data_IF_744826888171
#
_entry.id   IF_744826888171
#
_cell.length_a   1.000
_cell.length_b   1.000
_cell.length_c   1.000
_cell.angle_alpha   90.00
_cell.angle_beta   90.00
_cell.angle_gamma   90.00
#
_symmetry.space_group_name_H-M   'P 1'
#
loop_
_entity.id
_entity.type
_entity.pdbx_description
1 polymer ?
#
# COMPACT_ATOMS: atom_id res chain seq x y z
N UNK A 1 13.48 -20.92 -0.93
CA UNK A 1 13.92 -19.00 -1.84
C UNK A 1 13.11 -18.93 -2.73
N UNK A 2 12.38 -17.86 -2.73
CA UNK A 2 11.25 -17.55 -3.88
C UNK A 2 12.52 -15.82 -3.90
N UNK A 3 12.55 -16.02 -5.48
CA UNK A 3 13.42 -14.71 -5.69
C UNK A 3 11.89 -13.58 -6.14
N UNK A 4 11.52 -13.13 -5.31
CA UNK A 4 10.61 -12.00 -6.02
C UNK A 4 10.87 -10.89 -6.40
N UNK A 5 11.04 -10.88 -7.59
CA UNK A 5 11.68 -9.02 -8.41
C UNK A 5 10.17 -8.62 -7.98
N UNK A 6 10.82 -7.44 -7.52
CA UNK A 6 9.75 -6.04 -6.59
C UNK A 6 9.74 -5.56 -7.76
N UNK A 7 8.17 -4.53 -7.40
CA UNK A 7 7.91 -3.44 -8.22
C UNK A 7 8.82 -2.86 -9.19
N UNK A 8 8.12 -1.84 -10.32
CA UNK A 8 8.91 -1.56 -11.82
C UNK A 8 10.04 -0.83 -11.27
N UNK A 9 11.22 -1.00 -10.93
CA UNK A 9 12.84 -0.14 -10.58
C UNK A 9 12.90 1.14 -11.99
N UNK A 10 11.90 0.85 -12.64
CA UNK A 10 12.07 2.41 -13.53
C UNK A 10 10.75 3.17 -13.46
N UNK A 11 10.21 3.51 -12.37
CA UNK A 11 9.23 4.32 -12.12
C UNK A 11 9.67 5.94 -11.94
N UNK A 12 9.46 6.82 -12.77
CA UNK A 12 9.52 8.45 -11.91
C UNK A 12 8.19 8.77 -11.52
N UNK A 13 7.94 9.20 -10.67
CA UNK A 13 7.04 9.71 -9.67
C UNK A 13 6.83 10.98 -9.77
N UNK A 14 5.53 12.10 -10.22
CA UNK A 14 5.38 13.55 -10.29
C UNK A 14 4.40 13.22 -9.09
N UNK A 15 4.61 14.13 -8.25
CA UNK A 15 3.28 14.75 -7.62
C UNK A 15 3.31 16.34 -7.04
N UNK A 16 1.94 16.77 -7.58
CA UNK A 16 1.87 18.08 -6.85
C UNK A 16 1.96 18.13 -5.10
N UNK A 17 2.71 19.12 -4.65
CA UNK A 17 3.36 19.71 -3.01
C UNK A 17 2.22 20.57 -2.83
N UNK A 18 2.56 21.38 -3.56
CA UNK A 18 1.36 22.84 -3.52
C UNK A 18 0.88 22.91 -4.89
N UNK A 19 -0.69 23.12 -4.59
CA UNK A 19 -1.45 23.53 -5.79
C UNK A 19 -1.22 24.79 -6.12
N UNK A 20 -1.29 25.17 -7.26
CA UNK A 20 -1.38 26.71 -7.81
C UNK A 20 -3.09 27.44 -7.92
N UNK A 21 -3.05 28.64 -7.39
CA UNK A 21 -4.28 29.37 -7.15
C UNK A 21 -4.16 30.53 -8.06
N UNK A 22 -4.70 30.57 -8.38
CA UNK A 22 -4.95 32.38 -9.65
C UNK A 22 -5.66 33.07 -8.26
N UNK A 23 -5.30 34.37 -8.56
CA UNK A 23 -5.81 35.37 -7.56
C UNK A 23 -7.66 35.59 -8.15
N UNK A 24 -8.24 35.51 -6.96
CA UNK A 24 -9.63 36.15 -7.09
C UNK A 24 -9.56 37.32 -5.91
N UNK A 25 -10.33 38.58 -6.92
CA UNK A 25 -10.32 39.33 -6.75
C UNK A 25 -11.68 39.53 -5.06
N UNK A 26 -10.82 40.69 -4.79
CA UNK A 26 -12.06 40.44 -2.95
C UNK A 26 -13.19 41.34 -2.86
N UNK A 27 -14.87 41.02 -3.04
CA UNK A 27 -15.77 41.71 -2.96
C UNK A 27 -16.22 42.03 -1.64
N UNK A 28 -16.38 42.96 -1.49
CA UNK A 28 -17.32 43.65 -0.18
C UNK A 28 -18.57 44.13 -0.39
N UNK A 29 -19.59 44.37 0.10
CA UNK A 29 -20.62 45.35 0.42
C UNK A 29 -21.14 45.95 1.40
N UNK A 30 -21.71 47.16 1.35
CA UNK A 30 -22.25 47.94 2.43
C UNK A 30 -23.76 47.75 2.26
N UNK A 31 -24.23 46.90 3.31
CA UNK A 31 -25.67 47.53 3.28
C UNK A 31 -26.47 48.16 4.45
N UNK A 32 -27.45 48.28 4.52
CA UNK A 32 -28.40 49.04 5.47
C UNK A 32 -28.94 47.97 6.20
N UNK A 33 -28.79 48.26 7.78
CA UNK A 33 -29.42 47.54 9.01
C UNK A 33 -30.43 49.19 9.38
N UNK A 34 -31.61 48.61 9.88
CA UNK A 34 -32.58 49.78 10.25
C UNK A 34 -33.16 51.05 9.08
N UNK A 35 -33.29 52.02 9.63
CA UNK A 35 -33.44 53.02 8.92
C UNK A 35 -32.63 54.48 9.00
N UNK A 36 -32.34 54.66 7.74
CA UNK A 36 -31.59 55.54 7.50
C UNK A 36 -31.68 56.89 6.80
N UNK A 37 -32.12 57.91 7.99
CA UNK A 37 -33.04 59.02 7.19
C UNK A 37 -32.19 60.25 6.73
N UNK A 38 -30.73 60.36 7.06
CA UNK A 38 -30.17 61.53 6.93
C UNK A 38 -28.84 61.47 7.84
N UNK A 39 -28.00 62.16 7.92
CA UNK A 39 -26.48 62.35 8.92
C UNK A 39 -25.59 62.01 7.56
N UNK A 40 -24.08 61.88 7.95
CA UNK A 40 -23.05 61.35 7.39
C UNK A 40 -22.69 60.19 7.52
N UNK A 41 -21.21 59.37 6.78
CA UNK A 41 -20.58 58.61 7.20
C UNK A 41 -19.47 58.71 6.90
N UNK A 42 -18.83 57.85 7.10
CA UNK A 42 -16.85 57.42 6.80
C UNK A 42 -16.60 56.30 6.54
N UNK A 43 -15.85 55.44 5.42
CA UNK A 43 -15.26 54.34 5.23
C UNK A 43 -14.49 54.46 5.54
N UNK A 44 -12.93 53.62 6.17
CA UNK A 44 -12.15 53.20 6.78
C UNK A 44 -11.47 51.77 6.03
N UNK A 45 -10.72 52.00 5.13
CA UNK A 45 -10.08 50.61 4.78
C UNK A 45 -8.21 50.63 5.02
N UNK A 46 -8.08 49.72 5.69
CA UNK A 46 -6.69 49.65 6.28
C UNK A 46 -5.87 50.31 6.91
N UNK A 47 -6.58 51.21 7.93
CA UNK A 47 -6.52 52.09 8.91
C UNK A 47 -6.44 53.51 8.33
N UNK A 48 -6.97 53.91 6.90
CA UNK A 48 -6.88 54.96 6.37
C UNK A 48 -8.11 55.27 5.89
N UNK A 49 -8.84 56.61 6.36
CA UNK A 49 -10.56 56.73 6.61
C UNK A 49 -10.53 57.74 5.49
N UNK A 50 -11.70 57.57 4.57
CA UNK A 50 -12.38 58.59 3.82
C UNK A 50 -12.60 59.63 4.46
N UNK A 51 -12.93 61.00 3.65
CA UNK A 51 -13.51 62.09 4.07
C UNK A 51 -15.35 61.74 4.67
N UNK A 52 -15.29 62.54 4.84
CA UNK A 52 -16.96 62.52 5.19
C UNK A 52 -18.23 62.30 3.98
N UNK A 53 -18.84 61.73 3.85
CA UNK A 53 -19.81 61.44 2.98
C UNK A 53 -21.17 61.93 3.77
N UNK A 54 -22.16 62.19 2.80
CA UNK A 54 -23.96 62.34 3.09
C UNK A 54 -23.95 60.71 3.04
N UNK A 55 -25.56 60.66 3.56
CA UNK A 55 -25.87 58.98 4.00
C UNK A 55 -26.47 58.35 2.75
N UNK A 56 -27.01 59.39 2.14
CA UNK A 56 -27.03 59.35 0.52
C UNK A 56 -26.20 59.25 -0.52
N UNK A 57 -24.68 59.43 -0.28
CA UNK A 57 -23.94 59.73 -1.52
C UNK A 57 -23.93 58.59 -2.86
N UNK A 58 -24.07 58.85 -3.74
CA UNK A 58 -24.24 57.68 -4.79
C UNK A 58 -22.88 57.09 -4.96
N UNK A 59 -23.18 56.20 -6.06
CA UNK A 59 -21.85 54.97 -5.70
C UNK A 59 -20.89 55.79 -6.37
N UNK A 60 -20.47 56.78 -7.43
CA UNK A 60 -19.67 57.73 -7.88
C UNK A 60 -18.67 58.55 -7.10
N UNK A 61 -19.50 58.89 -5.67
CA UNK A 61 -19.15 59.83 -4.79
C UNK A 61 -18.44 58.42 -4.00
N UNK A 62 -18.64 57.56 -3.65
CA UNK A 62 -18.12 56.51 -2.50
C UNK A 62 -16.79 56.12 -3.70
N UNK A 63 -17.06 55.47 -4.76
CA UNK A 63 -15.55 55.43 -5.37
C UNK A 63 -14.64 56.22 -5.23
N UNK A 64 -14.92 57.69 -5.49
CA UNK A 64 -13.75 58.38 -5.40
C UNK A 64 -13.25 58.88 -4.40
N UNK A 65 -14.27 58.65 -3.20
CA UNK A 65 -13.86 58.86 -1.78
C UNK A 65 -12.84 57.65 -1.06
N UNK A 66 -13.07 56.49 -2.28
CA UNK A 66 -12.33 55.32 -1.75
C UNK A 66 -10.72 55.14 -2.59
N UNK A 67 -10.91 55.77 -3.42
CA UNK A 67 -9.71 56.06 -4.50
C UNK A 67 -9.01 57.51 -4.29
N UNK A 68 -9.45 58.46 -3.18
CA UNK A 68 -8.99 59.30 -2.11
C UNK A 68 -7.80 58.56 -1.13
N UNK A 69 -7.90 57.70 -0.73
CA UNK A 69 -6.99 56.51 0.58
C UNK A 69 -5.79 56.68 -0.81
N UNK A 70 -4.38 57.07 0.36
CA UNK A 70 -3.27 56.86 -0.71
C UNK A 70 -2.91 55.22 -0.54
N UNK A 71 -3.54 53.88 0.09
CA UNK A 71 -3.35 52.73 0.25
C UNK A 71 -4.17 52.37 -1.22
N UNK A 72 -5.21 52.84 -1.85
CA UNK A 72 -5.69 52.80 -2.75
C UNK A 72 -5.66 52.92 -3.84
N UNK A 73 -4.87 52.32 -5.05
CA UNK A 73 -4.17 52.81 -6.26
C UNK A 73 -5.95 53.22 -7.40
N UNK A 74 -5.60 53.86 -7.75
CA UNK A 74 -6.76 54.45 -8.92
C UNK A 74 -7.46 53.47 -9.63
N UNK A 75 -8.56 53.04 -9.83
CA UNK A 75 -9.10 52.28 -10.91
C UNK A 75 -9.16 50.85 -9.78
N UNK A 76 -8.33 50.67 -8.78
CA UNK A 76 -8.08 49.23 -8.10
C UNK A 76 -9.22 48.76 -6.85
N UNK A 77 -10.21 50.02 -6.56
CA UNK A 77 -11.27 49.64 -5.70
C UNK A 77 -12.80 50.13 -6.11
N UNK A 78 -12.61 48.99 -7.24
CA UNK A 78 -14.29 49.92 -8.14
C UNK A 78 -15.58 49.57 -7.22
N UNK A 79 -16.92 50.68 -7.57
CA UNK A 79 -17.58 50.41 -6.76
C UNK A 79 -19.37 50.30 -7.60
N UNK A 80 -19.70 49.17 -7.46
CA UNK A 80 -21.07 48.54 -8.27
C UNK A 80 -22.22 48.83 -7.13
N UNK A 81 -23.29 48.05 -7.53
CA UNK A 81 -24.48 48.21 -6.97
C UNK A 81 -25.32 49.40 -6.96
N UNK A 82 -26.17 49.31 -5.81
CA UNK A 82 -27.09 51.04 -5.79
C UNK A 82 -26.63 51.94 -4.72
N UNK A 83 -27.23 53.26 -4.76
CA UNK A 83 -26.83 54.07 -3.93
C UNK A 83 -27.45 53.27 -2.30
N UNK A 84 -26.64 54.18 -1.33
CA UNK A 84 -27.07 53.82 -0.04
C UNK A 84 -28.30 54.71 0.52
N UNK A 85 -29.13 54.89 1.49
CA UNK A 85 -29.03 53.70 1.86
C UNK A 85 -30.91 53.28 1.28
N UNK A 86 -30.49 52.71 -0.52
CA UNK A 86 -31.75 52.28 -0.73
C UNK A 86 -31.40 50.53 -1.58
N UNK A 87 -30.14 50.73 -1.81
CA UNK A 87 -29.77 49.37 -2.41
C UNK A 87 -28.36 49.06 -1.90
N UNK A 88 -27.38 47.84 -1.73
CA UNK A 88 -26.11 47.98 -1.70
C UNK A 88 -25.73 48.24 -2.50
N UNK A 89 -24.26 48.87 -1.80
CA UNK A 89 -23.14 49.26 -2.53
C UNK A 89 -21.95 47.93 -2.23
N UNK A 90 -21.27 47.71 -3.74
CA UNK A 90 -20.51 46.94 -3.94
C UNK A 90 -19.46 47.47 -4.25
N UNK A 91 -17.89 46.80 -3.18
CA UNK A 91 -16.58 47.04 -3.51
C UNK A 91 -16.10 46.28 -4.21
N UNK A 92 -15.23 46.18 -5.10
CA UNK A 92 -14.67 45.10 -5.88
C UNK A 92 -13.35 45.62 -5.80
N UNK A 93 -12.28 44.99 -5.23
CA UNK A 93 -10.97 44.93 -5.06
C UNK A 93 -10.26 44.31 -5.93
N UNK A 94 -9.04 45.16 -6.67
CA UNK A 94 -8.87 44.23 -8.15
C UNK A 94 -7.30 44.79 -8.52
N UNK A 95 -6.59 44.48 -9.29
CA UNK A 95 -5.42 45.21 -9.66
C UNK A 95 -4.21 44.54 -8.71
N UNK A 96 -3.55 45.49 -7.83
CA UNK A 96 -3.00 45.46 -6.89
C UNK A 96 -3.43 45.03 -5.74
N UNK A 97 -4.68 45.14 -5.44
CA UNK A 97 -5.77 44.78 -4.19
C UNK A 97 -6.31 43.46 -4.91
N UNK A 98 -5.82 43.09 -5.79
CA UNK A 98 -6.47 41.50 -5.77
C UNK A 98 -5.96 40.53 -4.84
N UNK A 99 -6.80 39.47 -4.21
CA UNK A 99 -6.61 38.23 -3.27
C UNK A 99 -7.46 38.80 -2.16
N UNK A 100 -7.00 38.40 -1.04
CA UNK A 100 -7.40 38.67 0.23
C UNK A 100 -7.49 40.04 0.73
N UNK A 101 -8.35 40.97 0.90
CA UNK A 101 -8.25 42.35 1.62
C UNK A 101 -8.83 42.38 2.61
N UNK A 102 -8.64 43.24 3.90
CA UNK A 102 -8.57 43.83 5.28
C UNK A 102 -10.59 44.31 5.05
N UNK A 103 -11.87 43.79 5.68
CA UNK A 103 -12.72 44.03 5.96
C UNK A 103 -13.14 45.67 6.39
N UNK A 104 -14.13 46.28 5.13
CA UNK A 104 -14.00 47.80 5.18
C UNK A 104 -14.41 48.30 6.56
N UNK A 105 -14.50 48.91 7.49
CA UNK A 105 -15.16 49.52 8.29
C UNK A 105 -16.16 50.57 7.56
N UNK A 106 -17.60 51.02 8.37
CA UNK A 106 -18.07 52.39 8.19
C UNK A 106 -18.58 53.05 9.37
N UNK A 107 -18.05 53.83 9.64
CA UNK A 107 -18.90 54.83 10.74
C UNK A 107 -19.79 55.52 10.44
N UNK A 108 -20.57 54.59 11.16
CA UNK A 108 -22.39 54.86 11.27
C UNK A 108 -22.61 56.07 12.13
N UNK A 109 -21.93 56.29 13.03
CA UNK A 109 -21.95 57.33 14.40
C UNK A 109 -22.41 58.47 14.65
N UNK A 110 -22.29 59.21 13.02
CA UNK A 110 -23.29 60.26 12.81
C UNK A 110 -24.76 59.95 11.66
N UNK A 111 -25.20 58.97 11.52
CA UNK A 111 -26.48 58.94 10.90
C UNK A 111 -27.69 58.90 11.91
N UNK A 112 -29.03 59.10 11.11
CA UNK A 112 -29.80 59.26 11.21
C UNK A 112 -31.10 58.22 11.28
N UNK A 113 -32.04 58.17 12.13
CA UNK A 113 -33.17 57.40 11.93
C UNK A 113 -33.25 56.37 12.31
N UNK A 114 -31.79 56.03 13.47
CA UNK A 114 -31.56 54.82 14.09
C UNK A 114 -31.08 53.47 13.25
N UNK A 115 -30.92 53.45 12.18
CA UNK A 115 -30.28 52.52 10.87
C UNK A 115 -28.89 52.87 11.08
N UNK A 116 -27.90 51.99 10.65
CA UNK A 116 -26.39 51.95 10.27
C UNK A 116 -26.46 51.08 9.53
N UNK A 117 -24.98 51.40 8.47
CA UNK A 117 -24.84 50.69 7.72
C UNK A 117 -23.68 49.75 8.26
N UNK A 118 -23.50 48.37 7.56
CA UNK A 118 -23.04 47.18 7.77
C UNK A 118 -22.51 46.59 6.67
N UNK A 119 -21.34 45.84 6.95
CA UNK A 119 -20.34 45.42 5.66
C UNK A 119 -20.32 43.59 5.80
N UNK A 120 -20.25 43.20 4.56
CA UNK A 120 -19.78 42.32 4.39
C UNK A 120 -18.93 41.71 3.11
N UNK A 121 -18.54 40.66 3.90
CA UNK A 121 -17.42 40.33 2.25
C UNK A 121 -18.48 39.02 1.12
N UNK A 122 -19.05 39.66 0.30
CA UNK A 122 -19.86 38.87 -0.62
C UNK A 122 -18.70 37.54 -1.43
N UNK A 123 -17.62 38.13 -1.60
CA UNK A 123 -16.41 37.46 -2.31
C UNK A 123 -15.55 37.09 -1.65
N UNK A 124 -15.08 36.29 -0.84
CA UNK A 124 -13.44 36.62 -0.58
C UNK A 124 -12.84 36.33 -1.39
N UNK A 125 -11.72 37.23 -0.80
CA UNK A 125 -10.33 37.42 -1.78
C UNK A 125 -9.38 36.09 -2.04
N UNK A 126 -8.60 35.67 -2.74
CA UNK A 126 -8.22 34.67 -2.84
C UNK A 126 -6.92 34.79 -3.35
N UNK A 127 -5.11 34.93 -2.81
CA UNK A 127 -4.03 35.34 -2.86
C UNK A 127 -3.59 34.17 -4.06
N UNK A 128 -2.74 34.78 -4.85
CA UNK A 128 -2.20 33.72 -5.79
C UNK A 128 -1.19 33.25 -5.60
N UNK A 129 -1.44 31.45 -5.61
CA UNK A 129 0.10 30.78 -5.10
C UNK A 129 0.62 29.84 -6.46
N UNK A 130 1.81 30.03 -6.35
CA UNK A 130 2.73 29.11 -7.34
C UNK A 130 2.38 27.79 -7.03
N UNK A 131 2.46 27.09 -8.01
CA UNK A 131 2.25 25.48 -8.36
C UNK A 131 3.59 24.97 -7.85
N UNK A 132 3.77 23.99 -6.74
CA UNK A 132 5.21 23.02 -6.97
C UNK A 132 5.08 21.79 -6.87
N UNK A 133 5.56 21.05 -7.94
CA UNK A 133 5.41 19.77 -8.14
C UNK A 133 7.28 19.55 -7.64
N UNK A 134 6.99 18.26 -7.55
CA UNK A 134 8.22 16.61 -6.75
C UNK A 134 8.54 15.65 -7.90
N UNK A 135 9.44 15.86 -8.41
CA UNK A 135 9.88 14.82 -9.35
C UNK A 135 10.84 13.73 -8.38
N UNK A 136 10.43 12.51 -8.22
CA UNK A 136 11.04 11.22 -7.67
C UNK A 136 11.52 10.22 -8.16
N UNK A 137 12.28 9.96 -8.63
CA UNK A 137 12.80 8.18 -8.74
C UNK A 137 13.35 7.19 -7.83
N UNK A 138 13.06 6.12 -8.06
CA UNK A 138 13.51 5.19 -6.94
C UNK A 138 15.19 5.22 -6.27
N UNK A 139 15.22 5.32 -4.91
CA UNK A 139 16.16 5.62 -4.78
C UNK A 139 17.20 4.41 -4.96
N UNK A 140 16.68 2.94 -5.14
CA UNK A 140 17.60 1.92 -5.47
C UNK A 140 18.10 2.16 -7.06
N UNK A 141 17.72 3.00 -7.87
CA UNK A 141 18.56 3.54 -9.46
C UNK A 141 19.78 3.78 -9.46
N UNK A 142 20.71 2.87 -10.28
CA UNK A 142 22.20 3.53 -9.89
C UNK A 142 22.57 3.76 -11.45
N UNK A 143 21.68 3.79 -12.20
CA UNK A 143 21.86 4.29 -14.05
C UNK A 143 20.92 4.32 -14.79
N UNK A 144 21.32 4.94 -15.94
CA UNK A 144 20.51 4.84 -16.87
C UNK A 144 19.93 6.39 -16.96
N UNK A 145 19.25 6.42 -18.13
CA UNK A 145 18.03 8.36 -17.96
C UNK A 145 16.53 8.22 -18.10
N UNK A 146 15.90 8.86 -17.82
CA UNK A 146 14.55 9.21 -17.85
C UNK A 146 14.13 10.44 -18.42
N UNK A 147 13.17 10.40 -19.17
CA UNK A 147 12.63 11.79 -19.65
C UNK A 147 11.34 12.56 -19.68
N UNK A 148 11.30 13.55 -18.93
CA UNK A 148 10.05 14.35 -18.35
C UNK A 148 8.81 15.07 -20.08
N UNK A 149 7.88 15.11 -19.76
CA UNK A 149 6.80 15.36 -20.29
C UNK A 149 5.91 16.37 -19.69
N UNK A 150 5.95 17.50 -20.52
CA UNK A 150 4.89 18.75 -20.46
C UNK A 150 3.54 19.37 -21.84
N UNK A 151 2.73 19.48 -21.30
CA UNK A 151 2.01 19.64 -22.85
C UNK A 151 2.55 18.68 -24.09
N UNK A 152 2.84 18.15 -23.97
CA UNK A 152 3.21 16.83 -25.46
C UNK A 152 4.43 16.78 -26.06
N UNK A 153 5.12 18.01 -24.88
CA UNK A 153 6.76 18.21 -24.91
C UNK A 153 7.54 17.24 -24.10
N UNK A 154 8.37 16.28 -24.40
CA UNK A 154 9.20 15.56 -23.75
C UNK A 154 10.76 15.90 -23.99
N UNK A 155 11.52 16.31 -22.91
CA UNK A 155 13.08 16.53 -23.26
C UNK A 155 13.74 15.14 -23.60
N UNK A 156 14.64 15.96 -24.34
CA UNK A 156 15.93 14.77 -24.39
C UNK A 156 16.13 13.87 -23.02
N UNK A 157 16.60 12.61 -23.00
CA UNK A 157 17.05 12.12 -22.41
C UNK A 157 17.94 12.62 -20.64
N UNK A 158 17.61 12.88 -19.87
CA UNK A 158 18.22 13.14 -18.43
C UNK A 158 18.82 11.94 -17.54
N UNK A 159 19.74 12.45 -17.33
CA UNK A 159 20.82 11.30 -16.36
C UNK A 159 19.97 11.23 -14.96
N UNK A 160 20.05 9.58 -14.55
CA UNK A 160 19.23 9.13 -13.18
C UNK A 160 20.04 10.41 -11.82
N UNK A 161 21.07 10.63 -12.29
CA UNK A 161 21.96 11.49 -10.97
C UNK A 161 22.00 13.40 -11.20
N UNK A 162 21.13 13.60 -12.66
CA UNK A 162 20.76 14.51 -12.58
C UNK A 162 20.90 16.15 -11.43
N UNK A 163 21.67 16.92 -11.45
CA UNK A 163 21.62 18.23 -10.70
C UNK A 163 20.15 18.81 -10.86
N UNK A 164 19.61 19.77 -10.10
CA UNK A 164 18.61 21.07 -10.21
C UNK A 164 18.90 21.52 -11.38
N UNK A 165 19.91 22.00 -11.55
CA UNK A 165 20.11 22.99 -12.77
C UNK A 165 20.04 22.34 -13.91
N UNK A 166 20.14 20.86 -14.20
CA UNK A 166 19.94 19.77 -15.47
C UNK A 166 18.50 19.94 -15.71
N UNK A 167 17.79 19.63 -14.69
CA UNK A 167 16.26 19.51 -15.01
C UNK A 167 16.06 20.99 -14.75
N UNK A 168 16.39 21.46 -14.55
CA UNK A 168 15.37 23.34 -15.02
C UNK A 168 16.34 23.38 -16.60
N UNK A 169 17.20 22.92 -16.83
CA UNK A 169 17.59 23.51 -18.23
C UNK A 169 16.99 22.12 -19.42
N UNK A 170 16.55 21.16 -19.05
CA UNK A 170 16.35 20.05 -19.70
C UNK A 170 14.35 20.46 -19.83
N UNK A 171 14.16 21.03 -18.36
CA UNK A 171 12.59 21.42 -18.51
C UNK A 171 12.05 22.89 -19.58
N UNK A 172 13.19 24.27 -19.17
CA UNK A 172 13.09 25.19 -19.75
C UNK A 172 13.34 24.77 -21.57
N UNK A 173 14.25 23.75 -21.95
CA UNK A 173 14.17 23.29 -23.26
C UNK A 173 12.67 23.17 -24.22
N UNK A 174 11.60 22.95 -22.98
CA UNK A 174 10.25 22.55 -23.87
C UNK A 174 9.63 23.93 -24.26
N UNK A 175 9.13 24.11 -25.68
CA UNK A 175 8.32 24.88 -26.04
C UNK A 175 6.75 25.00 -24.84
N UNK A 176 6.66 24.39 -24.15
CA UNK A 176 5.70 24.46 -23.34
C UNK A 176 5.87 24.73 -22.01
N UNK A 177 6.68 25.32 -21.90
CA UNK A 177 7.77 25.47 -20.51
C UNK A 177 7.70 26.73 -20.78
N UNK A 178 7.90 28.47 -19.97
CA UNK A 178 8.88 29.31 -20.35
C UNK A 178 9.83 29.84 -19.70
N UNK A 179 9.64 29.42 -18.20
CA UNK A 179 10.85 29.24 -17.26
C UNK A 179 9.88 28.72 -16.13
N UNK A 180 10.97 28.05 -14.98
CA UNK A 180 10.68 27.37 -14.04
C UNK A 180 11.78 27.29 -12.81
N UNK A 181 11.61 27.52 -11.54
CA UNK A 181 12.83 27.08 -10.93
C UNK A 181 12.66 25.87 -9.85
N UNK A 182 14.33 24.99 -10.12
CA UNK A 182 14.27 23.42 -9.47
C UNK A 182 15.31 23.43 -8.58
N UNK A 183 14.86 23.19 -7.09
CA UNK A 183 15.60 23.03 -6.27
C UNK A 183 15.43 21.64 -6.24
N UNK A 184 16.45 21.02 -4.68
CA UNK A 184 16.58 20.19 -4.31
C UNK A 184 17.97 18.86 -5.38
N UNK A 185 17.55 17.87 -5.73
CA UNK A 185 18.36 16.90 -6.14
C UNK A 185 20.21 17.06 -5.67
N UNK A 186 20.97 16.46 -6.42
CA UNK A 186 20.69 15.27 -7.33
C UNK A 186 19.85 13.80 -6.55
N UNK A 187 19.44 13.61 -7.88
CA UNK A 187 18.72 12.10 -7.87
C UNK A 187 19.93 11.00 -7.65
N UNK A 188 19.33 10.05 -7.11
CA UNK A 188 17.62 9.44 -6.49
C UNK A 188 17.45 9.57 -5.61
N UNK A 189 18.47 9.94 -4.59
CA UNK A 189 18.03 9.75 -2.93
C UNK A 189 17.89 11.10 -2.26
N UNK A 190 17.59 12.43 -3.61
CA UNK A 190 16.46 13.71 -2.93
C UNK A 190 16.08 14.06 -4.30
N UNK A 191 14.65 14.50 -3.99
CA UNK A 191 13.67 14.92 -4.71
C UNK A 191 14.24 16.18 -5.77
N UNK A 192 14.17 16.38 -6.83
CA UNK A 192 13.57 17.65 -7.37
C UNK A 192 12.56 17.95 -7.11
N UNK A 193 12.63 19.58 -7.00
CA UNK A 193 11.70 20.28 -6.66
C UNK A 193 10.99 21.54 -7.32
N UNK A 194 9.88 21.26 -8.40
CA UNK A 194 10.17 21.85 -9.91
C UNK A 194 9.08 23.51 -8.86
N UNK A 195 9.56 24.46 -8.59
CA UNK A 195 8.41 25.45 -8.76
C UNK A 195 8.36 26.47 -9.75
N UNK A 196 7.14 26.43 -10.15
CA UNK A 196 6.36 27.39 -11.25
C UNK A 196 6.67 29.07 -11.00
N UNK A 197 7.03 29.72 -12.49
CA UNK A 197 7.23 30.91 -12.02
C UNK A 197 6.16 32.04 -12.04
N UNK A 198 5.07 31.21 -12.47
CA UNK A 198 3.60 32.63 -12.54
C UNK A 198 2.81 31.50 -11.74
N UNK A 199 1.75 32.31 -11.22
CA UNK A 199 0.75 31.61 -9.92
C UNK A 199 -0.36 31.13 -10.86
N UNK A 200 -1.00 30.12 -10.35
CA UNK A 200 -2.48 29.18 -11.04
C UNK A 200 -1.81 27.73 -11.15
N UNK A 201 -2.90 27.25 -11.66
CA UNK A 201 -3.06 26.44 -11.53
C UNK A 201 -1.86 25.50 -13.46
N UNK A 202 -0.72 24.87 -13.15
CA UNK A 202 -0.82 24.17 -14.05
C UNK A 202 -0.64 22.92 -14.75
N UNK A 203 -0.13 22.58 -16.15
CA UNK A 203 -0.95 21.80 -16.64
C UNK A 203 0.74 20.30 -15.30
N UNK A 204 0.30 18.89 -15.43
CA UNK A 204 0.99 18.13 -14.83
C UNK A 204 2.43 17.77 -15.59
N UNK A 205 3.44 17.76 -14.81
CA UNK A 205 4.55 16.77 -15.29
C UNK A 205 4.35 15.50 -15.48
N UNK A 206 4.86 14.70 -16.35
CA UNK A 206 4.75 13.43 -16.40
C UNK A 206 6.27 12.66 -16.64
N UNK A 207 6.80 11.78 -16.47
CA UNK A 207 7.98 11.13 -16.32
C UNK A 207 7.74 9.87 -17.05
N UNK A 208 8.72 9.04 -17.75
CA UNK A 208 9.10 7.94 -18.17
C UNK A 208 11.07 7.53 -17.98
N UNK A 209 11.00 6.44 -17.04
CA UNK A 209 11.79 5.82 -16.83
C UNK A 209 12.08 4.80 -17.21
N UNK A 210 12.17 4.09 -18.36
CA UNK A 210 11.86 3.08 -19.31
C UNK A 210 12.99 2.57 -19.41
N UNK A 211 14.44 3.71 -19.57
CA UNK A 211 15.96 3.70 -19.79
C UNK A 211 16.51 3.93 -18.25
N UNK A 212 16.17 3.90 -17.13
CA UNK A 212 16.66 3.70 -16.07
C UNK A 212 16.93 2.44 -15.37
N UNK A 213 18.38 2.33 -15.16
CA UNK A 213 19.00 1.00 -14.29
C UNK A 213 19.27 0.85 -13.15
N UNK A 214 19.92 -0.05 -12.71
CA UNK A 214 20.14 -0.34 -11.31
C UNK A 214 18.88 -0.78 -10.66
N UNK A 215 18.50 -0.54 -9.50
CA UNK A 215 17.30 -1.08 -9.07
C UNK A 215 17.10 -2.55 -8.65
N UNK A 216 17.77 -3.34 -8.99
CA UNK A 216 17.95 -4.67 -7.96
C UNK A 216 16.68 -4.09 -7.17
N UNK A 217 15.63 -4.67 -7.53
CA UNK A 217 15.01 -4.61 -5.88
C UNK A 217 15.06 -5.42 -5.00
N UNK A 218 15.82 -4.74 -3.66
CA UNK A 218 16.07 -5.08 -2.44
C UNK A 218 15.50 -6.53 -2.60
N UNK A 219 16.23 -7.77 -2.29
CA UNK A 219 15.95 -8.80 -2.72
C UNK A 219 15.03 -8.92 -1.42
N UNK A 220 13.93 -9.51 -1.38
CA UNK A 220 12.38 -9.63 -0.49
C UNK A 220 12.89 -11.00 -0.48
N UNK A 221 14.11 -11.23 1.25
CA UNK A 221 13.02 -12.49 1.59
C UNK A 221 12.11 -12.66 2.37
N UNK A 222 11.45 -13.42 1.52
CA UNK A 222 10.26 -13.93 2.22
C UNK A 222 9.75 -15.23 3.48
N UNK A 223 10.12 -14.54 4.51
CA UNK A 223 10.10 -15.81 5.28
C UNK A 223 9.11 -16.08 5.57
N UNK A 224 9.05 -17.09 5.72
CA UNK A 224 7.60 -18.05 6.34
C UNK A 224 7.34 -18.15 8.06
N UNK A 225 6.81 -17.04 8.38
CA UNK A 225 6.64 -17.04 9.90
C UNK A 225 6.08 -18.48 10.83
N UNK A 226 4.85 -18.34 10.35
CA UNK A 226 4.15 -19.54 10.28
C UNK A 226 3.04 -20.17 10.05
N UNK A 227 3.61 -21.68 9.28
CA UNK A 227 2.36 -22.06 8.38
C UNK A 227 1.17 -21.93 9.22
N UNK A 228 -0.20 -21.79 8.41
CA UNK A 228 -1.84 -22.03 9.29
C UNK A 228 -1.67 -23.50 9.41
N UNK A 229 -2.15 -23.78 10.47
CA UNK A 229 -2.77 -25.21 10.71
C UNK A 229 -3.66 -25.63 10.00
N UNK A 230 -3.93 -26.38 9.01
CA UNK A 230 -4.74 -26.84 8.14
C UNK A 230 -5.55 -26.53 7.45
N UNK A 231 -5.94 -27.08 6.12
CA UNK A 231 -6.99 -26.75 5.17
C UNK A 231 -7.30 -25.11 4.52
N UNK A 232 -7.25 -24.21 5.23
CA UNK A 232 -6.82 -22.68 4.69
C UNK A 232 -5.71 -22.06 4.27
N UNK A 233 -6.13 -21.10 3.19
CA UNK A 233 -4.76 -20.86 2.92
C UNK A 233 -3.65 -19.80 3.64
N UNK A 234 -2.53 -19.92 3.68
CA UNK A 234 -1.43 -19.00 3.86
C UNK A 234 -1.87 -18.19 4.29
N UNK A 235 -2.34 -17.48 6.01
CA UNK A 235 -2.81 -16.63 6.89
C UNK A 235 -2.18 -15.62 7.10
N UNK A 236 -0.44 -15.54 6.62
CA UNK A 236 -0.27 -14.37 6.37
C UNK A 236 1.43 -14.62 6.20
N UNK A 237 1.59 -13.48 5.06
CA UNK A 237 3.16 -13.39 4.93
C UNK A 237 3.69 -12.11 5.73
N UNK A 238 5.18 -12.52 6.45
CA UNK A 238 5.64 -11.52 6.71
C UNK A 238 6.78 -10.91 5.62
N UNK A 239 6.72 -9.98 5.35
CA UNK A 239 7.77 -9.36 4.23
C UNK A 239 8.45 -8.29 5.04
N UNK A 240 10.28 -8.77 5.27
CA UNK A 240 11.11 -8.02 6.08
C UNK A 240 12.31 -7.80 5.11
N UNK A 241 12.71 -6.47 4.90
CA UNK A 241 11.71 -5.23 5.51
C UNK A 241 10.18 -4.98 4.93
N UNK A 242 9.85 -4.41 5.92
CA UNK A 242 7.92 -4.29 5.25
C UNK A 242 8.12 -3.47 4.01
N UNK A 243 6.87 -4.30 3.33
CA UNK A 243 6.77 -3.73 1.85
C UNK A 243 6.23 -2.25 2.08
N UNK A 244 6.63 -1.01 1.59
CA UNK A 244 6.72 0.35 1.78
C UNK A 244 5.92 0.41 -0.12
N UNK A 245 4.83 0.64 -0.21
CA UNK A 245 4.18 1.48 -1.45
C UNK A 245 4.89 0.22 -2.57
N UNK A 246 4.24 -1.10 -3.01
CA UNK A 246 4.30 -1.81 -4.16
C UNK A 246 3.10 -2.00 -4.46
N UNK A 247 2.58 -1.53 -5.82
CA UNK A 247 1.47 -2.05 -6.62
C UNK A 247 2.09 -3.46 -7.09
N UNK A 248 2.42 -4.48 -6.59
CA UNK A 248 2.97 -5.99 -7.18
C UNK A 248 2.05 -6.50 -8.17
N UNK A 249 2.11 -6.36 -9.30
CA UNK A 249 1.79 -7.18 -10.19
C UNK A 249 2.32 -8.34 -10.42
N UNK A 250 1.09 -9.24 -10.04
CA UNK A 250 0.78 -10.33 -9.56
C UNK A 250 1.02 -11.14 -10.83
N UNK A 251 2.58 -11.67 -11.67
CA UNK A 251 2.31 -12.31 -12.75
C UNK A 251 3.65 -13.63 -12.03
N UNK A 252 2.67 -14.52 -11.67
CA UNK A 252 3.12 -15.75 -11.43
C UNK A 252 2.54 -16.47 -9.73
N UNK A 253 2.62 -17.96 -10.03
CA UNK A 253 1.84 -18.78 -9.06
C UNK A 253 3.11 -19.16 -7.98
N UNK A 254 2.78 -18.73 -6.69
CA UNK A 254 3.46 -18.70 -5.69
C UNK A 254 3.03 -20.30 -5.33
N UNK A 255 3.62 -21.34 -5.48
CA UNK A 255 4.06 -22.31 -4.97
C UNK A 255 4.73 -22.81 -3.49
N UNK A 256 3.80 -23.16 -2.10
CA UNK A 256 4.41 -23.35 -1.00
C UNK A 256 4.24 -24.82 -1.23
N UNK A 257 5.71 -25.51 -0.80
CA UNK A 257 5.84 -26.97 -0.81
C UNK A 257 5.98 -27.25 1.21
N UNK A 258 5.47 -28.52 1.57
CA UNK A 258 5.24 -28.67 3.15
C UNK A 258 6.72 -29.43 3.57
N UNK A 259 7.37 -29.21 4.70
CA UNK A 259 8.59 -29.43 5.33
C UNK A 259 8.56 -31.34 5.12
N UNK A 260 9.19 -31.68 4.67
CA UNK A 260 9.33 -33.19 4.22
C UNK A 260 10.62 -33.82 4.97
N UNK A 261 10.84 -34.68 5.61
CA UNK A 261 12.24 -35.64 5.87
C UNK A 261 11.93 -36.80 5.09
N UNK A 262 13.05 -36.76 4.42
CA UNK A 262 13.60 -38.14 3.37
C UNK A 262 14.31 -38.98 3.95
N UNK A 263 13.79 -40.36 4.20
CA UNK A 263 14.80 -41.42 4.65
C UNK A 263 15.17 -42.64 3.98
N UNK A 264 16.28 -42.68 3.13
CA UNK A 264 16.63 -43.73 2.43
C UNK A 264 16.80 -45.16 3.74
N UNK A 265 16.12 -45.77 3.78
CA UNK A 265 16.35 -47.15 4.16
C UNK A 265 17.27 -48.32 4.07
N UNK A 266 17.97 -48.34 4.51
CA UNK A 266 19.67 -49.54 3.96
C UNK A 266 19.08 -50.84 4.60
N UNK A 267 18.68 -51.18 6.07
CA UNK A 267 17.84 -52.57 6.35
C UNK A 267 16.89 -52.29 6.99
N UNK A 268 15.83 -52.79 7.32
CA UNK A 268 15.09 -53.18 7.65
C UNK A 268 13.37 -53.43 7.38
N UNK A 269 12.44 -53.19 8.41
CA UNK A 269 10.90 -53.72 7.74
C UNK A 269 9.99 -52.41 8.31
N UNK A 270 8.87 -52.21 7.08
CA UNK A 270 8.08 -51.12 7.54
C UNK A 270 6.84 -51.98 7.22
N UNK A 271 5.96 -52.28 8.36
CA UNK A 271 4.84 -53.19 8.12
C UNK A 271 3.38 -52.29 8.07
N UNK A 272 2.36 -52.50 7.33
CA UNK A 272 1.17 -51.51 7.97
C UNK A 272 0.14 -52.61 7.95
N UNK A 273 -0.69 -52.80 8.80
CA UNK A 273 -2.00 -53.28 9.02
C UNK A 273 -3.54 -52.94 9.17
N UNK A 274 -3.99 -53.29 7.86
CA UNK A 274 -5.82 -52.60 8.12
C UNK A 274 -6.44 -53.57 8.52
N UNK A 275 -6.94 -53.04 9.47
CA UNK A 275 -8.30 -54.08 10.33
C UNK A 275 -9.40 -53.54 10.19
N UNK A 276 -9.95 -54.87 9.81
CA UNK A 276 -11.36 -54.77 9.14
C UNK A 276 -11.98 -55.76 10.19
N UNK A 277 -12.57 -55.57 11.05
CA UNK A 277 -13.22 -56.47 12.23
C UNK A 277 -14.95 -56.49 11.61
N UNK A 278 -15.01 -57.86 11.87
CA UNK A 278 -16.27 -58.88 11.02
C UNK A 278 -16.98 -59.62 12.21
N UNK A 279 -18.08 -58.90 12.19
CA UNK A 279 -19.03 -59.78 13.02
C UNK A 279 -19.87 -61.41 12.22
N UNK A 280 -19.21 -62.12 12.75
CA UNK A 280 -20.22 -63.44 12.58
C UNK A 280 -20.96 -64.18 13.06
N UNK A 281 -22.51 -63.98 13.00
CA UNK A 281 -23.76 -64.75 13.24
C UNK A 281 -23.93 -65.45 12.73
N UNK A 282 -23.69 -66.89 13.68
CA UNK A 282 -24.48 -68.32 13.72
C UNK A 282 -25.13 -68.94 13.59
N UNK A 283 -25.95 -69.44 13.26
CA UNK A 283 -27.47 -70.14 13.83
C UNK A 283 -26.96 -71.29 14.17
N UNK A 284 -27.25 -71.92 15.20
CA UNK A 284 -26.89 -73.11 15.78
C UNK A 284 -26.16 -74.04 15.46
N UNK A 285 -24.59 -73.00 15.33
CA UNK A 285 -23.63 -73.68 14.98
C UNK A 285 -23.01 -73.72 13.40
N UNK A 286 -24.15 -73.79 12.86
CA UNK A 286 -23.72 -72.84 11.33
C UNK A 286 -23.63 -71.67 11.16
N UNK A 287 -22.38 -71.24 9.76
CA UNK A 287 -22.22 -69.86 9.92
C UNK A 287 -23.49 -69.31 8.82
N UNK A 288 -24.41 -68.15 9.82
CA UNK A 288 -24.96 -67.68 8.89
C UNK A 288 -25.35 -66.33 8.35
N UNK A 289 -24.71 -65.65 8.77
CA UNK A 289 -24.83 -63.72 8.38
C UNK A 289 -23.14 -63.69 8.63
N UNK A 290 -23.16 -62.84 7.64
CA UNK A 290 -21.47 -61.94 8.22
C UNK A 290 -22.01 -60.30 8.24
N UNK A 291 -21.55 -59.56 9.32
CA UNK A 291 -21.65 -57.72 9.05
C UNK A 291 -20.45 -57.60 9.28
N UNK A 292 -20.37 -56.31 9.42
CA UNK A 292 -19.06 -55.27 9.50
C UNK A 292 -19.34 -54.96 10.84
N UNK A 293 -18.04 -55.09 11.68
CA UNK A 293 -18.27 -54.35 13.19
C UNK A 293 -17.62 -53.41 12.84
N UNK A 294 -16.91 -52.18 14.13
CA UNK A 294 -16.63 -50.74 14.31
C UNK A 294 -15.64 -50.26 13.43
N UNK A 295 -15.31 -49.63 13.03
CA UNK A 295 -14.10 -49.22 12.35
C UNK A 295 -12.58 -49.31 13.18
N UNK A 296 -11.72 -49.86 12.58
CA UNK A 296 -10.27 -49.68 13.48
C UNK A 296 -9.19 -49.00 12.83
N UNK A 297 -8.42 -48.49 13.47
CA UNK A 297 -7.26 -47.34 12.59
C UNK A 297 -6.58 -49.05 12.16
N UNK A 298 -6.03 -48.28 10.75
CA UNK A 298 -4.45 -48.96 10.65
C UNK A 298 -3.36 -49.23 11.26
N UNK A 299 -3.01 -49.74 11.80
CA UNK A 299 -1.63 -50.03 12.81
C UNK A 299 -0.50 -50.06 11.85
N UNK A 300 0.47 -49.20 11.69
CA UNK A 300 1.58 -48.94 11.31
C UNK A 300 3.00 -49.39 12.73
N UNK A 301 4.01 -49.90 11.89
CA UNK A 301 5.25 -50.32 12.64
C UNK A 301 6.39 -50.47 11.72
N UNK A 302 7.31 -49.73 12.07
CA UNK A 302 8.63 -49.72 11.33
C UNK A 302 9.65 -50.04 12.03
N UNK A 303 10.37 -50.61 11.47
CA UNK A 303 11.69 -51.12 12.75
C UNK A 303 13.07 -51.01 11.38
N UNK A 304 13.70 -50.25 11.44
CA UNK A 304 14.70 -50.40 10.18
C UNK A 304 16.07 -49.19 10.17
N UNK A 305 17.08 -49.36 10.02
CA UNK A 305 18.58 -49.16 9.80
C UNK A 305 18.26 -47.69 8.72
N UNK A 306 18.33 -46.62 8.78
CA UNK A 306 18.67 -45.63 7.78
C UNK A 306 20.05 -45.43 6.98
N UNK A 307 20.40 -45.50 5.51
CA UNK A 307 21.73 -44.87 4.83
C UNK A 307 22.05 -43.69 5.14
N UNK A 308 20.82 -43.05 4.65
CA UNK A 308 20.68 -41.23 4.92
C UNK A 308 19.55 -40.76 5.11
N UNK A 309 19.30 -39.68 5.14
CA UNK A 309 18.33 -38.42 6.17
C UNK A 309 18.86 -37.58 5.17
N UNK A 310 17.30 -36.93 4.68
CA UNK A 310 17.54 -35.70 3.79
C UNK A 310 16.54 -34.82 4.04
N UNK A 311 16.50 -33.70 4.53
CA UNK A 311 15.17 -33.00 4.84
C UNK A 311 15.21 -31.43 3.38
N UNK A 312 13.65 -31.42 3.40
CA UNK A 312 13.39 -30.42 2.39
C UNK A 312 12.82 -29.11 2.76
N UNK A 313 13.40 -28.25 2.86
CA UNK A 313 12.63 -27.05 3.20
C UNK A 313 12.81 -26.56 4.50
N UNK A 314 14.26 -27.08 4.64
CA UNK A 314 14.70 -26.41 6.49
C UNK A 314 16.37 -26.05 5.75
N UNK A 315 17.08 -25.69 6.70
CA UNK A 315 18.70 -24.93 6.99
C UNK A 315 19.20 -26.08 7.82
N UNK A 316 18.81 -26.54 8.49
CA UNK A 316 19.25 -27.62 9.15
C UNK A 316 17.99 -29.09 9.06
N UNK A 317 18.90 -30.31 9.37
CA UNK A 317 18.09 -31.80 9.51
C UNK A 317 17.78 -32.38 10.37
N UNK A 318 16.37 -32.12 10.70
CA UNK A 318 15.78 -33.07 11.78
C UNK A 318 15.99 -34.35 12.17
N UNK A 319 16.43 -34.96 12.97
CA UNK A 319 16.14 -36.55 13.28
C UNK A 319 14.61 -37.15 12.95
N UNK A 320 14.66 -38.29 12.81
CA UNK A 320 13.50 -39.05 12.87
C UNK A 320 12.75 -39.06 14.18
N UNK A 321 13.28 -38.40 15.24
CA UNK A 321 12.40 -38.36 16.16
C UNK A 321 11.79 -37.16 16.63
N UNK A 322 13.14 -35.90 15.98
CA UNK A 322 12.50 -34.34 16.47
C UNK A 322 11.40 -34.40 15.25
N UNK A 323 11.18 -35.41 14.28
CA UNK A 323 9.76 -35.11 13.34
C UNK A 323 8.89 -35.77 13.75
N UNK A 324 8.98 -37.02 14.88
CA UNK A 324 7.87 -37.81 15.66
C UNK A 324 6.91 -37.10 16.69
N UNK A 325 7.93 -36.40 17.56
CA UNK A 325 7.65 -35.68 18.68
C UNK A 325 7.78 -34.39 18.62
N UNK A 326 7.73 -33.65 16.92
CA UNK A 326 7.58 -32.23 17.48
C UNK A 326 8.53 -31.63 18.09
N UNK A 327 9.71 -32.37 18.20
CA UNK A 327 10.88 -31.54 18.79
C UNK A 327 12.41 -31.12 18.18
N UNK A 328 13.32 -30.31 18.97
CA UNK A 328 14.41 -30.00 18.29
C UNK A 328 14.41 -28.87 16.73
N UNK A 329 14.73 -29.51 15.79
CA UNK A 329 14.50 -29.06 14.67
C UNK A 329 13.46 -29.07 13.32
N UNK A 330 12.65 -30.37 14.13
CA UNK A 330 10.76 -30.08 13.82
C UNK A 330 10.21 -29.58 14.74
N UNK A 331 10.53 -28.86 16.09
CA UNK A 331 9.22 -27.77 16.71
C UNK A 331 8.35 -26.99 15.93
N UNK A 332 8.79 -26.83 14.80
CA UNK A 332 7.83 -25.49 14.17
C UNK A 332 7.13 -26.28 13.42
N UNK A 333 7.38 -27.94 13.05
CA UNK A 333 6.11 -28.91 11.82
C UNK A 333 4.74 -28.80 12.75
N UNK A 334 4.00 -28.65 11.65
CA UNK A 334 2.72 -28.82 11.71
C UNK A 334 1.97 -29.83 11.50
N UNK A 335 1.27 -30.31 12.81
CA UNK A 335 0.25 -31.34 12.79
C UNK A 335 -0.30 -31.53 10.79
N UNK A 336 -0.46 -32.84 10.20
CA UNK A 336 -1.12 -33.31 9.18
C UNK A 336 -2.77 -33.50 9.70
N UNK A 337 -3.31 -33.63 10.59
CA UNK A 337 -4.79 -33.47 11.13
C UNK A 337 -5.47 -31.88 10.82
N UNK A 338 -6.63 -31.65 10.25
CA UNK A 338 -7.49 -30.64 10.22
C UNK A 338 -7.75 -30.26 11.60
N UNK A 339 -7.49 -30.87 12.92
CA UNK A 339 -8.09 -30.25 14.47
C UNK A 339 -6.79 -30.12 14.78
N UNK A 340 -6.51 -28.72 15.25
CA UNK A 340 -6.19 -28.07 15.92
C UNK A 340 -5.80 -29.32 17.58
N UNK A 341 -7.50 -29.34 18.32
CA UNK A 341 -7.30 -29.99 19.05
C UNK A 341 -6.53 -31.34 19.34
N UNK A 342 -6.08 -32.50 18.01
CA UNK A 342 -5.78 -32.60 18.18
C UNK A 342 -4.30 -33.67 18.82
N UNK A 343 -3.36 -34.80 19.08
CA UNK A 343 -2.28 -34.68 19.07
C UNK A 343 -1.36 -35.07 17.73
N UNK A 344 -0.27 -34.01 17.63
CA UNK A 344 0.55 -34.43 16.25
C UNK A 344 0.53 -35.50 15.49
N UNK A 345 0.20 -35.37 14.25
CA UNK A 345 0.43 -36.67 13.59
C UNK A 345 1.07 -35.92 12.24
N UNK A 346 1.84 -36.97 11.41
CA UNK A 346 2.29 -36.54 10.19
C UNK A 346 1.87 -37.85 9.21
N UNK A 347 1.94 -37.20 7.88
CA UNK A 347 1.74 -38.51 6.88
C UNK A 347 3.33 -39.24 6.59
N UNK A 348 3.00 -40.31 6.33
CA UNK A 348 4.18 -41.29 5.96
C UNK A 348 3.96 -41.73 4.88
N UNK A 349 4.93 -41.58 4.16
CA UNK A 349 4.91 -41.95 2.27
C UNK A 349 5.88 -42.63 2.27
N UNK A 350 5.83 -44.09 2.07
CA UNK A 350 6.81 -45.12 1.63
C UNK A 350 6.28 -45.30 0.25
N UNK A 351 7.64 -44.85 -0.39
CA UNK A 351 8.22 -45.07 -1.79
C UNK A 351 9.09 -46.35 -2.39
N UNK A 352 8.50 -47.00 -2.80
CA UNK A 352 9.11 -48.38 -3.58
C UNK A 352 9.97 -48.08 -4.90
N UNK A 353 10.84 -48.26 -4.85
CA UNK A 353 11.49 -48.55 -6.62
C UNK A 353 12.16 -49.54 -6.57
N UNK A 354 11.99 -50.32 -7.22
CA UNK A 354 12.17 -51.60 -7.45
C UNK A 354 13.41 -51.98 -8.50
N UNK A 355 13.93 -50.48 -9.01
CA UNK A 355 15.34 -50.70 -9.72
C UNK A 355 15.44 -50.80 -11.09
N UNK A 356 13.76 -51.54 -11.68
CA UNK A 356 13.95 -52.32 -13.02
C UNK A 356 13.51 -51.27 -13.75
N UNK A 357 13.89 -50.35 -14.11
CA UNK A 357 14.19 -49.28 -15.48
C UNK A 357 12.51 -49.23 -16.02
N UNK A 358 11.17 -49.49 -15.05
CA UNK A 358 10.03 -49.42 -16.07
C UNK A 358 9.05 -49.59 -15.05
N UNK A 359 8.12 -48.15 -14.60
CA UNK A 359 7.27 -47.41 -14.30
C UNK A 359 6.28 -48.65 -13.49
N UNK A 360 7.06 -48.85 -12.34
CA UNK A 360 6.41 -49.79 -10.51
C UNK A 360 6.58 -49.33 -9.75
N UNK A 361 6.73 -47.69 -10.14
CA UNK A 361 6.64 -47.19 -8.24
C UNK A 361 5.64 -47.08 -8.22
N UNK A 362 5.54 -47.58 -6.55
CA UNK A 362 4.63 -47.61 -5.83
C UNK A 362 4.92 -46.48 -4.41
N UNK A 363 3.92 -45.70 -4.24
CA UNK A 363 3.98 -44.57 -2.93
C UNK A 363 2.88 -45.24 -1.95
N UNK A 364 3.37 -45.69 -1.49
CA UNK A 364 1.86 -46.11 -0.12
C UNK A 364 2.14 -44.44 0.70
N UNK A 365 1.07 -44.22 0.80
CA UNK A 365 0.63 -42.82 2.16
C UNK A 365 -0.52 -43.46 3.24
N UNK A 366 0.47 -43.46 4.45
CA UNK A 366 -0.52 -43.38 5.66
C UNK A 366 -0.04 -42.16 6.38
N UNK A 367 -1.76 -41.54 5.83
CA UNK A 367 -1.78 -40.39 6.60
C UNK A 367 -2.37 -40.04 8.30
N UNK A 368 -2.28 -39.01 8.74
CA UNK A 368 -2.54 -38.76 10.00
C UNK A 368 -1.98 -39.99 11.70
N UNK A 369 -0.79 -40.50 10.71
CA UNK A 369 -0.16 -40.93 11.96
C UNK A 369 0.53 -40.35 13.29
N UNK A 370 0.08 -41.06 13.97
CA UNK A 370 0.41 -41.16 15.43
C UNK A 370 1.34 -42.06 16.22
N UNK A 371 2.86 -41.84 16.52
CA UNK A 371 3.77 -42.76 16.92
C UNK A 371 2.46 -43.32 18.49
N UNK A 372 2.84 -44.29 19.39
CA UNK A 372 2.07 -45.39 20.57
C UNK A 372 3.55 -45.45 21.03
N UNK A 373 4.30 -46.27 20.43
CA UNK A 373 5.88 -46.52 21.42
C UNK A 373 6.81 -45.96 19.91
N UNK A 374 8.19 -45.85 20.75
CA UNK A 374 9.88 -45.16 20.23
C UNK A 374 10.48 -45.86 21.07
N UNK A 375 10.97 -47.26 20.36
CA UNK A 375 12.11 -47.90 21.18
C UNK A 375 13.49 -47.35 20.57
N UNK A 376 14.35 -47.23 21.54
CA UNK A 376 15.70 -46.94 20.81
C UNK A 376 16.96 -47.89 21.28
N UNK A 377 17.58 -48.53 20.20
CA UNK A 377 18.45 -49.05 20.48
C UNK A 377 20.17 -48.62 19.91
N UNK A 378 20.64 -47.98 21.36
CA UNK A 378 21.75 -47.52 21.29
C UNK A 378 22.98 -47.90 20.14
N UNK A 379 22.54 -49.59 20.24
CA UNK A 379 23.85 -50.50 19.72
C UNK A 379 23.96 -50.51 18.16
N UNK A 380 22.68 -50.35 17.38
CA UNK A 380 22.54 -50.96 16.44
C UNK A 380 22.16 -49.78 15.28
N UNK A 381 21.70 -48.91 15.66
CA UNK A 381 21.09 -47.55 15.23
C UNK A 381 19.76 -47.31 14.34
N UNK A 382 19.28 -47.92 15.62
CA UNK A 382 17.93 -48.61 14.85
C UNK A 382 16.77 -47.75 15.63
N UNK A 383 15.60 -47.41 14.71
CA UNK A 383 14.53 -46.84 14.93
C UNK A 383 13.24 -47.71 14.81
N UNK A 384 12.76 -47.81 16.14
CA UNK A 384 11.96 -49.04 15.96
C UNK A 384 10.67 -48.29 16.66
N UNK A 385 9.25 -47.89 16.03
CA UNK A 385 8.01 -47.52 16.18
C UNK A 385 7.16 -48.28 15.67
N UNK A 386 6.22 -47.89 17.02
CA UNK A 386 4.65 -48.42 16.29
C UNK A 386 3.53 -47.67 16.74
N UNK A 387 2.52 -47.64 15.88
CA UNK A 387 1.47 -46.57 15.81
C UNK A 387 0.19 -46.40 14.83
N UNK A 388 -0.66 -45.41 14.87
CA UNK A 388 -1.90 -46.32 14.52
C UNK A 388 -2.13 -44.23 13.35
N UNK A 389 -2.33 -44.79 12.23
CA UNK A 389 -2.88 -43.75 11.03
C UNK A 389 -4.56 -44.01 10.95
N UNK A 390 -5.12 -42.15 11.88
CA UNK A 390 -6.70 -42.08 11.56
C UNK A 390 -7.03 -42.20 10.49
N UNK A 391 -7.12 -43.05 9.64
CA UNK A 391 -7.68 -44.07 8.35
C UNK A 391 -7.79 -45.24 8.35
N UNK A 392 -8.83 -45.96 7.63
CA UNK A 392 -9.17 -47.58 8.20
C UNK A 392 -8.60 -48.46 6.52
N UNK A 393 -7.74 -47.58 5.73
CA UNK A 393 -7.22 -48.31 4.35
C UNK A 393 -6.17 -47.22 4.35
N UNK A 394 -4.95 -47.79 3.82
CA UNK A 394 -3.79 -46.89 3.19
C UNK A 394 -4.05 -46.54 1.76
N UNK A 395 -3.85 -45.36 1.27
CA UNK A 395 -3.79 -44.96 0.10
C UNK A 395 -2.32 -45.09 -0.91
N UNK A 396 -2.84 -46.05 -1.85
CA UNK A 396 -1.67 -46.76 -2.81
C UNK A 396 -2.12 -45.86 -4.27
N UNK A 397 -0.74 -45.36 -4.46
CA UNK A 397 -0.76 -44.58 -5.42
C UNK A 397 0.16 -45.42 -6.73
N UNK A 398 0.07 -46.31 -7.66
CA UNK A 398 0.98 -46.41 -8.59
C UNK A 398 1.48 -45.60 -9.62
N UNK A 399 2.58 -45.45 -10.04
CA UNK A 399 3.14 -44.33 -11.23
C UNK A 399 2.86 -45.30 -12.50
N UNK A 400 1.94 -45.16 -13.41
CA UNK A 400 1.99 -45.95 -14.77
C UNK A 400 3.24 -45.55 -15.65
#
# INVERSE_FOLDING_TARGET
DVDMASGDATSVTIAETIAGVDNTNEVQSITVSGTVSGGNYTITFDGETTATMLYDASIAEIELNMESLDNIPQGECTVGGGALPGSPATLTFSGSLAGAQPEITVNSGSLTGGGSYVVATDTPGVDAVVEVQTIRINDSVSGGTFTLTHDSNTTAPIVYSATAAVIEAALEALASISAVAVTGGPGPGTDWIVTWDVAGSELPITGTGTNLTGGSGTAVSVQVITAGSSGTETTSITVTPALVVATVAATGTVTFGGRKLEIKIGEGNLTYTENKPREYMRDRGALDTVRNADEEPVDASFDFVWESITAVGGSAIPTVEDTLKQSGEASEWLSTSSDACEPYCINIEVFHDPGCGGENTELVELEEFRYETLEHNISDAQISCTGKSNKVEATVTRGS
#
